data_IF_610994825010
#
_entry.id   IF_610994825010
#
_cell.length_a   1.000
_cell.length_b   1.000
_cell.length_c   1.000
_cell.angle_alpha   90.00
_cell.angle_beta   90.00
_cell.angle_gamma   90.00
#
_symmetry.space_group_name_H-M   'P 1'
#
loop_
_entity.id
_entity.type
_entity.pdbx_description
1 polymer ?
#
# COMPACT_ATOMS: atom_id res chain seq x y z
N UNK A 1 -30.65 -8.62 -27.07
CA UNK A 1 -29.13 -7.97 -26.93
C UNK A 1 -28.06 -9.35 -26.65
N UNK A 2 -27.60 -10.40 -27.71
CA UNK A 2 -26.66 -11.61 -27.52
C UNK A 2 -26.33 -11.66 -25.99
N UNK A 3 -26.53 -12.79 -25.51
CA UNK A 3 -25.89 -12.94 -23.75
C UNK A 3 -24.63 -12.85 -23.78
N UNK A 4 -23.81 -13.47 -24.57
CA UNK A 4 -22.39 -13.59 -24.76
C UNK A 4 -21.62 -11.93 -25.12
N UNK A 5 -22.25 -11.21 -25.31
CA UNK A 5 -21.61 -9.32 -25.29
C UNK A 5 -22.18 -9.16 -24.27
N UNK A 6 -22.77 -9.11 -23.56
CA UNK A 6 -23.24 -8.95 -22.32
C UNK A 6 -22.52 -9.11 -21.13
N UNK A 7 -22.14 -10.55 -21.06
CA UNK A 7 -20.72 -11.04 -20.39
C UNK A 7 -19.74 -10.22 -20.42
N UNK A 8 -19.13 -10.33 -21.77
CA UNK A 8 -17.84 -9.73 -22.21
C UNK A 8 -18.02 -8.17 -21.85
N UNK A 9 -18.91 -7.68 -22.04
CA UNK A 9 -18.83 -6.22 -21.45
C UNK A 9 -18.81 -6.25 -19.66
N UNK A 10 -19.29 -7.12 -19.16
CA UNK A 10 -19.00 -6.92 -17.79
C UNK A 10 -18.07 -7.51 -17.59
N UNK A 11 -17.49 -8.32 -18.24
CA UNK A 11 -15.68 -8.64 -17.44
C UNK A 11 -14.84 -7.70 -17.57
N UNK A 12 -15.07 -6.97 -18.92
CA UNK A 12 -14.44 -5.74 -19.09
C UNK A 12 -14.32 -4.62 -18.25
N UNK A 13 -15.80 -4.53 -17.85
CA UNK A 13 -15.61 -3.22 -16.70
C UNK A 13 -15.51 -3.93 -15.53
N UNK A 14 -15.62 -5.15 -15.03
CA UNK A 14 -14.94 -5.29 -13.81
C UNK A 14 -13.47 -5.43 -13.70
N UNK A 15 -12.85 -5.73 -14.56
CA UNK A 15 -11.66 -6.14 -14.84
C UNK A 15 -10.86 -3.86 -14.63
N UNK A 16 -11.56 -3.27 -15.54
CA UNK A 16 -11.62 -1.91 -15.05
C UNK A 16 -11.67 -1.30 -13.62
N UNK A 17 -12.66 -1.90 -12.83
CA UNK A 17 -12.85 -1.62 -11.56
C UNK A 17 -11.75 -2.13 -10.39
N UNK A 18 -11.13 -2.93 -10.85
CA UNK A 18 -10.42 -3.75 -10.09
C UNK A 18 -8.70 -2.59 -10.52
N UNK A 19 -8.39 -2.79 -11.67
CA UNK A 19 -7.59 -2.24 -11.81
C UNK A 19 -7.38 -0.65 -11.36
N UNK A 20 -8.43 -0.08 -10.84
CA UNK A 20 -8.79 1.23 -10.33
C UNK A 20 -8.76 0.93 -8.84
N UNK A 21 -9.31 -0.10 -8.87
CA UNK A 21 -9.04 -0.61 -7.13
C UNK A 21 -7.51 -0.62 -6.42
N UNK A 22 -7.03 -1.39 -7.74
CA UNK A 22 -5.52 -1.60 -7.49
C UNK A 22 -4.67 -0.61 -7.41
N UNK A 23 -5.13 0.66 -8.00
CA UNK A 23 -4.16 1.89 -8.00
C UNK A 23 -4.11 2.41 -6.81
N UNK A 24 -5.78 2.79 -6.52
CA UNK A 24 -6.58 3.46 -5.58
C UNK A 24 -5.38 3.20 -3.85
N UNK A 25 -5.57 1.73 -3.91
CA UNK A 25 -4.63 1.00 -2.80
C UNK A 25 -3.10 1.03 -2.62
N UNK A 26 -2.20 0.89 -4.29
CA UNK A 26 -1.19 1.28 -4.11
C UNK A 26 -0.88 3.35 -3.65
N UNK A 27 -1.96 3.87 -4.14
CA UNK A 27 -1.73 5.22 -3.68
C UNK A 27 -2.07 5.45 -2.37
N UNK A 28 -2.74 4.98 -1.53
CA UNK A 28 -2.89 4.84 0.06
C UNK A 28 -1.81 4.49 0.84
N UNK A 29 -1.25 3.32 -0.22
CA UNK A 29 -0.28 2.64 1.08
C UNK A 29 1.22 3.87 0.67
N UNK A 30 1.32 3.88 -0.53
CA UNK A 30 2.64 4.98 -1.06
C UNK A 30 2.11 6.41 0.50
N UNK A 31 1.23 6.72 0.24
CA UNK A 31 0.85 8.33 1.07
C UNK A 31 0.85 8.02 2.37
N UNK A 32 0.49 6.69 2.71
CA UNK A 32 1.15 7.02 4.34
C UNK A 32 2.47 6.39 4.72
N UNK A 33 2.99 5.34 4.14
CA UNK A 33 4.72 5.28 4.59
C UNK A 33 5.82 6.83 4.04
N UNK A 34 4.92 7.43 3.32
CA UNK A 34 5.73 8.81 2.96
C UNK A 34 5.15 9.88 4.28
N UNK A 35 3.86 9.97 4.43
CA UNK A 35 3.30 10.42 6.16
C UNK A 35 4.27 9.82 6.95
N UNK A 36 4.35 8.96 7.22
CA UNK A 36 5.37 8.15 8.66
C UNK A 36 7.05 8.65 8.67
N UNK A 37 7.73 9.11 7.23
CA UNK A 37 8.83 9.68 6.79
C UNK A 37 8.32 10.97 7.29
N UNK A 38 7.78 11.63 7.04
CA UNK A 38 7.75 13.20 7.25
C UNK A 38 7.73 13.29 8.52
N UNK A 39 6.52 12.44 9.35
CA UNK A 39 6.83 12.41 10.76
C UNK A 39 8.21 12.47 11.39
N UNK A 40 9.32 11.44 11.17
CA UNK A 40 10.71 11.30 11.05
C UNK A 40 11.40 12.59 10.81
N UNK A 41 11.66 13.14 10.02
CA UNK A 41 11.68 14.28 9.55
C UNK A 41 11.41 15.82 10.37
N UNK A 42 10.13 15.98 10.46
CA UNK A 42 9.60 16.90 11.57
C UNK A 42 10.02 17.02 12.73
N UNK A 43 10.41 15.29 13.84
CA UNK A 43 10.57 15.14 14.47
C UNK A 43 12.34 15.72 14.98
N UNK A 44 12.88 15.82 14.16
CA UNK A 44 14.58 17.06 13.90
C UNK A 44 15.48 15.83 15.03
N UNK A 45 15.62 15.01 14.66
CA UNK A 45 16.50 14.21 15.37
C UNK A 45 17.65 14.59 16.15
N UNK A 46 18.07 14.87 17.10
CA UNK A 46 19.17 15.41 17.76
C UNK A 46 20.60 15.11 17.36
N UNK A 47 20.74 13.89 17.13
CA UNK A 47 21.62 13.10 16.21
C UNK A 47 21.56 12.13 15.52
N UNK A 48 22.18 11.25 14.65
CA UNK A 48 22.50 10.72 13.68
C UNK A 48 22.15 8.93 13.69
N UNK A 49 22.53 8.60 15.45
CA UNK A 49 21.75 7.57 15.70
C UNK A 49 20.22 7.63 16.62
N UNK A 50 19.60 9.01 16.92
CA UNK A 50 18.52 8.90 17.16
C UNK A 50 17.80 8.82 15.39
N UNK A 51 18.12 9.64 14.51
CA UNK A 51 17.33 9.12 13.13
C UNK A 51 17.55 7.64 12.84
N UNK A 52 18.48 6.88 13.11
CA UNK A 52 18.91 5.59 12.74
C UNK A 52 17.82 4.89 13.61
N UNK A 53 17.48 4.92 14.62
CA UNK A 53 16.71 4.36 15.57
C UNK A 53 15.17 4.57 14.96
N UNK A 54 14.72 5.83 14.61
CA UNK A 54 13.20 6.08 13.51
C UNK A 54 13.20 5.13 12.77
N UNK A 55 13.81 5.14 11.30
CA UNK A 55 14.27 4.61 10.54
C UNK A 55 13.68 3.16 10.54
N UNK A 56 14.76 2.60 11.71
CA UNK A 56 14.98 1.55 12.15
C UNK A 56 13.06 0.88 12.44
N UNK A 57 12.87 1.61 13.17
CA UNK A 57 11.39 1.48 13.87
C UNK A 57 10.12 1.58 12.77
N UNK A 58 10.64 2.34 11.78
CA UNK A 58 9.64 2.55 10.56
C UNK A 58 9.51 1.11 9.62
N UNK A 59 11.22 0.62 9.34
CA UNK A 59 11.41 -0.53 8.89
C UNK A 59 10.68 -1.83 9.22
N UNK A 60 10.56 -1.64 10.58
CA UNK A 60 10.03 -2.72 11.38
C UNK A 60 8.42 -2.65 11.32
N UNK A 61 7.58 -1.80 11.20
CA UNK A 61 6.25 -1.28 10.92
C UNK A 61 5.96 -1.97 9.71
N UNK A 62 6.81 -1.65 8.47
CA UNK A 62 6.98 -2.02 6.96
C UNK A 62 6.91 -3.57 6.98
N UNK A 63 7.88 -4.03 7.63
CA UNK A 63 7.76 -5.64 7.51
C UNK A 63 7.13 -6.50 8.15
N UNK A 64 6.26 -5.80 9.23
CA UNK A 64 5.03 -6.38 10.23
C UNK A 64 3.66 -6.27 9.35
N UNK A 65 3.44 -5.36 8.21
CA UNK A 65 2.77 -4.92 7.65
C UNK A 65 2.58 -6.15 5.94
N UNK A 66 4.10 -5.94 5.74
CA UNK A 66 3.74 -7.16 4.76
C UNK A 66 3.81 -8.19 5.16
N UNK A 67 4.21 -9.31 6.32
CA UNK A 67 4.21 -10.29 7.29
C UNK A 67 2.41 -10.50 7.09
N UNK A 68 1.53 -10.03 7.94
CA UNK A 68 0.14 -9.81 8.32
C UNK A 68 -0.35 -10.08 6.81
N UNK A 69 -0.01 -9.68 5.43
CA UNK A 69 -0.68 -9.11 3.94
C UNK A 69 -0.28 -10.30 3.47
N UNK A 70 0.93 -11.33 3.87
CA UNK A 70 1.13 -12.52 3.00
C UNK A 70 0.76 -13.26 3.80
N UNK A 71 0.07 -13.65 5.14
CA UNK A 71 -0.58 -13.97 5.75
C UNK A 71 -2.30 -14.13 5.52
N UNK A 72 -2.63 -13.41 4.63
CA UNK A 72 -3.90 -13.07 4.14
C UNK A 72 -4.37 -13.05 2.88
N UNK A 73 -2.72 -13.85 2.34
CA UNK A 73 -3.13 -13.80 0.36
C UNK A 73 -3.41 -15.55 0.57
N UNK A 74 -4.51 -16.01 -0.15
CA UNK A 74 -4.62 -17.38 -0.27
C UNK A 74 -3.71 -17.88 -1.13
N UNK A 75 -2.91 -19.52 -0.57
CA UNK A 75 -1.81 -20.05 -0.80
C UNK A 75 -2.12 -20.35 -2.16
#
# INVERSE_FOLDING_TARGET
MKPEIAETAWAKEMKKKVEEEMSRKEMETILYWKGELDKILVKRPESLGTFQIEVRNLLQRMMNRIRVLKSSLPG
#
